data_IF_213782419142
#
_entry.id   IF_213782419142
#
_cell.length_a   1.000
_cell.length_b   1.000
_cell.length_c   1.000
_cell.angle_alpha   90.00
_cell.angle_beta   90.00
_cell.angle_gamma   90.00
#
_symmetry.space_group_name_H-M   'P 1'
#
loop_
_entity.id
_entity.type
_entity.pdbx_description
1 polymer ?
#
# COMPACT_ATOMS: atom_id res chain seq x y z
N UNK A 1 4.72 -38.95 5.10
CA UNK A 1 4.46 -37.55 5.18
C UNK A 1 5.40 -36.98 5.80
N UNK A 2 5.52 -35.96 5.29
CA UNK A 2 6.86 -34.46 5.75
C UNK A 2 6.16 -33.69 6.20
N UNK A 3 5.32 -33.54 7.54
CA UNK A 3 4.90 -32.37 8.12
C UNK A 3 5.98 -31.05 7.57
N UNK A 4 5.80 -29.82 7.15
CA UNK A 4 6.48 -28.66 6.80
C UNK A 4 6.60 -28.03 7.85
N UNK A 5 7.46 -27.97 9.24
CA UNK A 5 7.57 -27.24 10.01
C UNK A 5 7.47 -25.47 9.30
N UNK A 6 6.59 -25.23 9.77
CA UNK A 6 5.90 -23.86 9.33
C UNK A 6 6.69 -23.16 10.52
N UNK A 7 7.44 -21.86 10.57
CA UNK A 7 8.24 -21.19 11.14
C UNK A 7 7.11 -19.81 10.79
N UNK A 8 6.37 -19.32 11.91
CA UNK A 8 5.49 -18.09 11.49
C UNK A 8 6.02 -17.14 11.87
N UNK A 9 6.92 -17.06 12.34
CA UNK A 9 8.14 -15.92 12.46
C UNK A 9 9.18 -15.36 11.70
N UNK A 10 9.10 -16.22 10.11
CA UNK A 10 9.44 -15.95 9.32
C UNK A 10 9.10 -15.22 8.37
N UNK A 11 7.64 -15.26 8.41
CA UNK A 11 6.86 -14.97 7.71
C UNK A 11 6.29 -13.19 7.96
N UNK A 12 6.12 -12.58 6.92
CA UNK A 12 5.61 -11.00 7.50
C UNK A 12 4.04 -11.35 6.82
N UNK A 13 2.88 -11.46 7.11
CA UNK A 13 1.49 -11.40 6.82
C UNK A 13 1.23 -10.12 6.40
N UNK A 14 0.55 -9.81 5.18
CA UNK A 14 -0.05 -8.64 5.08
C UNK A 14 -1.26 -8.52 4.58
N UNK A 15 -2.17 -7.47 4.53
CA UNK A 15 -3.51 -7.61 4.84
C UNK A 15 -3.91 -7.27 3.50
N UNK A 16 -4.94 -7.83 2.70
CA UNK A 16 -5.69 -8.00 1.66
C UNK A 16 -6.64 -6.50 1.56
N UNK A 17 -6.25 -5.07 0.32
CA UNK A 17 -7.03 -4.05 0.77
C UNK A 17 -8.36 -4.51 0.01
N UNK A 18 -9.20 -5.57 -0.91
CA UNK A 18 -10.06 -5.98 -1.91
C UNK A 18 -9.84 -4.61 -3.04
N UNK A 19 -8.89 -4.31 -3.01
CA UNK A 19 -8.84 -3.50 -4.09
C UNK A 19 -7.65 -3.69 -5.16
N UNK A 20 -7.80 -3.55 -6.24
CA UNK A 20 -6.44 -3.61 -7.40
C UNK A 20 -6.40 -2.20 -8.42
N UNK A 21 -4.96 -2.12 -8.59
CA UNK A 21 -4.50 -0.81 -8.68
C UNK A 21 -4.47 -0.78 -10.16
N UNK A 22 -4.13 0.43 -10.71
CA UNK A 22 -5.20 0.94 -12.23
C UNK A 22 -4.22 -0.20 -12.97
N UNK A 23 -3.08 -1.43 -12.59
CA UNK A 23 -2.82 -1.82 -13.58
C UNK A 23 -2.80 -3.23 -13.24
N UNK A 24 -3.57 -3.30 -12.49
CA UNK A 24 -5.12 -4.81 -11.81
C UNK A 24 -3.92 -5.55 -11.01
N UNK A 25 -2.78 -5.43 -10.21
CA UNK A 25 -2.36 -5.87 -9.18
C UNK A 25 -2.98 -5.48 -7.62
N UNK A 26 -2.94 -6.33 -7.27
CA UNK A 26 -3.75 -6.54 -5.85
C UNK A 26 -2.80 -5.33 -4.64
N UNK A 27 -3.82 -4.75 -4.32
CA UNK A 27 -3.11 -3.72 -3.32
C UNK A 27 -3.46 -4.44 -1.66
N UNK A 28 -2.45 -4.20 -0.95
CA UNK A 28 -2.00 -4.69 0.54
C UNK A 28 -1.64 -3.97 1.56
N UNK A 29 -1.78 -3.65 3.10
CA UNK A 29 -1.55 -3.03 3.52
C UNK A 29 0.46 -2.72 3.24
N UNK A 30 0.34 -1.52 3.84
CA UNK A 30 2.29 -1.46 3.62
C UNK A 30 2.64 -1.24 2.63
N UNK A 31 1.98 -1.45 1.11
CA UNK A 31 1.95 -1.05 -0.16
C UNK A 31 2.35 0.55 -0.31
N UNK A 32 3.56 1.10 -0.94
CA UNK A 32 3.21 2.53 -1.48
C UNK A 32 2.92 2.77 -3.00
N UNK A 33 1.92 3.20 -2.89
CA UNK A 33 1.17 3.84 -3.87
C UNK A 33 1.63 4.79 -4.83
N UNK A 34 1.74 5.13 -6.21
CA UNK A 34 2.08 6.60 -6.57
C UNK A 34 0.60 7.19 -7.18
N UNK A 35 0.67 8.56 -6.21
CA UNK A 35 -1.07 8.83 -6.80
C UNK A 35 -0.91 10.06 -7.35
N UNK A 36 -1.20 10.23 -8.88
CA UNK A 36 -1.61 11.64 -9.17
C UNK A 36 -2.67 12.21 -8.93
N UNK A 37 -2.41 13.67 -8.21
CA UNK A 37 -3.49 14.75 -7.67
C UNK A 37 -4.06 15.21 -8.91
N UNK A 38 -5.77 15.62 -8.71
CA UNK A 38 -6.14 16.14 -9.45
C UNK A 38 -6.27 17.80 -9.77
N UNK A 39 -5.05 17.79 -8.60
CA UNK A 39 -4.79 19.59 -8.71
C UNK A 39 -3.35 20.01 -8.23
N UNK A 40 -2.41 18.43 -8.59
CA UNK A 40 -1.00 18.71 -8.43
C UNK A 40 0.14 17.94 -9.52
N UNK A 41 0.66 18.56 -10.50
CA UNK A 41 1.42 17.87 -11.29
C UNK A 41 2.36 17.44 -10.67
N UNK A 42 2.54 17.25 -9.39
CA UNK A 42 3.52 16.40 -9.02
C UNK A 42 2.79 15.19 -8.70
N UNK A 43 3.44 14.08 -9.03
CA UNK A 43 3.14 12.33 -8.24
C UNK A 43 3.48 12.50 -7.17
N UNK A 44 2.94 12.22 -5.52
CA UNK A 44 3.48 11.75 -4.68
C UNK A 44 3.18 10.37 -4.38
N UNK A 45 4.08 9.94 -3.44
CA UNK A 45 4.15 8.03 -3.17
C UNK A 45 3.49 8.45 -1.54
N UNK A 46 2.44 7.58 -1.29
CA UNK A 46 2.08 7.18 0.00
C UNK A 46 1.41 5.80 0.22
N UNK A 47 1.71 5.79 1.67
CA UNK A 47 1.56 4.19 2.21
C UNK A 47 0.37 3.96 2.64
N UNK A 48 0.18 2.90 2.26
CA UNK A 48 -1.46 2.20 2.56
C UNK A 48 -1.36 1.33 4.05
N UNK A 49 -2.31 2.42 4.78
CA UNK A 49 -2.56 2.05 6.39
C UNK A 49 -3.94 1.86 6.81
N UNK A 50 -3.88 0.76 7.55
CA UNK A 50 -5.12 0.74 8.45
C UNK A 50 -5.80 2.17 9.28
N UNK A 51 -6.48 2.75 9.14
CA UNK A 51 -7.30 3.63 10.24
C UNK A 51 -8.29 3.43 11.43
N UNK A 52 -7.82 3.37 12.63
CA UNK A 52 -9.23 2.55 13.45
C UNK A 52 -10.20 4.00 13.52
N UNK A 53 -10.13 5.08 13.21
CA UNK A 53 -10.96 6.41 13.17
C UNK A 53 -11.46 6.48 12.22
N UNK A 54 -10.76 6.11 11.16
CA UNK A 54 -11.99 6.02 9.98
C UNK A 54 -12.20 4.62 9.43
N UNK A 55 -11.91 3.44 10.31
CA UNK A 55 -12.71 2.13 10.41
C UNK A 55 -12.06 1.37 8.78
N UNK A 56 -11.40 1.84 7.96
CA UNK A 56 -10.97 1.62 7.17
C UNK A 56 -9.59 1.54 6.33
N UNK A 57 -9.04 1.50 5.59
CA UNK A 57 -7.77 1.68 5.12
C UNK A 57 -7.71 3.17 4.24
N UNK A 58 -6.39 3.83 4.38
CA UNK A 58 -6.34 5.38 3.90
C UNK A 58 -4.95 5.50 3.36
N UNK A 59 -4.32 6.69 2.88
CA UNK A 59 -3.35 6.59 2.24
C UNK A 59 -2.94 8.52 2.14
N UNK A 60 -2.08 8.95 3.31
CA UNK A 60 -2.11 9.95 3.59
C UNK A 60 -3.54 10.68 4.33
N UNK A 61 -3.80 11.95 3.69
CA UNK A 61 -5.31 12.43 4.38
C UNK A 61 -6.63 11.94 3.20
N UNK A 62 -6.59 10.48 2.30
CA UNK A 62 -6.94 10.70 1.45
C UNK A 62 -7.96 9.63 1.72
N UNK A 63 -9.42 9.32 1.14
CA UNK A 63 -10.03 8.29 1.18
C UNK A 63 -9.71 7.08 0.39
N UNK A 64 -8.82 5.96 0.33
CA UNK A 64 -8.35 4.94 0.06
C UNK A 64 -8.87 4.53 -1.41
N UNK A 65 -10.85 4.29 -1.69
CA UNK A 65 -10.97 3.18 -1.99
C UNK A 65 -11.24 4.63 -3.24
N UNK A 66 -10.66 6.09 -3.38
CA UNK A 66 -11.18 6.90 -4.49
C UNK A 66 -10.00 6.92 -5.30
N UNK A 67 -8.70 6.34 -5.05
CA UNK A 67 -7.50 7.09 -5.49
C UNK A 67 -6.48 5.65 -5.96
N UNK A 68 -7.00 4.54 -5.44
CA UNK A 68 -6.79 3.36 -6.10
C UNK A 68 -6.62 3.07 -6.86
N UNK A 69 -8.17 3.15 -7.98
CA UNK A 69 -8.19 2.93 -9.46
C UNK A 69 -7.26 3.94 -10.59
N UNK A 70 -6.89 4.74 -9.92
CA UNK A 70 -6.08 5.70 -10.41
C UNK A 70 -4.29 5.96 -10.41
N UNK A 71 -3.95 4.73 -8.94
CA UNK A 71 -2.67 5.16 -8.39
C UNK A 71 -1.68 3.20 -8.79
N UNK A 72 -0.65 3.65 -8.89
CA UNK A 72 0.10 2.54 -9.41
C UNK A 72 1.37 2.08 -8.09
N UNK A 73 0.94 0.88 -7.62
CA UNK A 73 2.11 0.00 -6.90
C UNK A 73 3.37 0.25 -7.24
N UNK A 74 3.93 1.20 -6.11
CA UNK A 74 5.64 1.27 -7.24
C UNK A 74 6.61 0.40 -6.02
N UNK A 75 6.28 0.09 -4.41
CA UNK A 75 7.23 -0.58 -3.86
C UNK A 75 6.08 -0.92 -2.79
N UNK A 76 6.92 -1.19 -1.44
CA UNK A 76 6.05 -1.55 -0.04
C UNK A 76 7.01 -0.97 0.96
N UNK A 77 6.44 -1.39 1.97
CA UNK A 77 7.48 -0.56 3.28
C UNK A 77 8.28 -1.85 3.63
N UNK A 78 8.47 -3.42 3.42
CA UNK A 78 9.57 -3.79 4.09
C UNK A 78 10.73 -3.75 2.79
N UNK A 79 10.48 -3.70 1.78
CA UNK A 79 11.59 -3.49 0.79
C UNK A 79 12.25 -2.23 0.33
N UNK A 80 10.89 -1.28 0.48
CA UNK A 80 11.36 -0.08 -0.71
C UNK A 80 11.35 1.23 0.28
N UNK A 81 11.90 0.89 1.60
CA UNK A 81 11.87 2.49 2.98
C UNK A 81 11.99 3.67 2.10
N UNK A 82 13.16 3.49 1.38
CA UNK A 82 13.99 4.71 0.96
C UNK A 82 12.62 5.49 0.47
N UNK A 83 11.50 4.79 -0.84
CA UNK A 83 10.97 5.82 -1.74
C UNK A 83 9.85 6.23 -0.13
N UNK A 84 9.63 6.70 0.70
CA UNK A 84 9.13 7.47 1.69
C UNK A 84 9.85 8.99 2.12
N UNK A 85 11.45 8.41 1.86
CA UNK A 85 12.51 9.30 2.63
C UNK A 85 12.41 10.31 1.36
N UNK A 86 12.77 10.12 -0.31
CA UNK A 86 13.11 10.82 -1.30
C UNK A 86 12.00 12.26 -1.44
N UNK A 87 11.13 12.01 -0.44
CA UNK A 87 10.43 13.25 -0.95
C UNK A 87 10.14 14.50 0.57
N UNK A 88 10.99 14.28 1.16
CA UNK A 88 11.50 15.52 1.90
C UNK A 88 12.65 16.99 1.71
#
# INVERSE_FOLDING_TARGET
>A
MSFAEMNPDAYIVEQFTGLKDKNGKDVYEGDLLKIKYPFSDNDEIGEVKWSNSDAGFIIGNFQFWKVVPKSVVVGNVHEDKDLLEAEK
#
